data_IF_029633477116
#
_entry.id   IF_029633477116
#
_cell.length_a   1.000
_cell.length_b   1.000
_cell.length_c   1.000
_cell.angle_alpha   90.00
_cell.angle_beta   90.00
_cell.angle_gamma   90.00
#
_symmetry.space_group_name_H-M   'P 1'
#
loop_
_entity.id
_entity.type
_entity.pdbx_description
1 polymer ?
#
# COMPACT_ATOMS: atom_id res chain seq x y z
N UNK A 1 -2.34 19.65 -35.38
CA UNK A 1 -0.87 18.98 -34.60
C UNK A 1 -1.64 19.01 -33.35
N UNK A 2 -1.24 18.05 -32.72
CA UNK A 2 -1.55 17.14 -31.66
C UNK A 2 -1.79 17.62 -30.43
N UNK A 3 -2.72 17.70 -29.30
CA UNK A 3 -3.46 16.47 -29.18
C UNK A 3 -4.67 17.08 -27.90
N UNK A 4 -5.04 15.55 -27.94
CA UNK A 4 -6.63 15.68 -27.09
C UNK A 4 -5.92 15.23 -25.77
N UNK A 5 -6.35 16.42 -25.13
CA UNK A 5 -5.99 16.13 -23.14
C UNK A 5 -7.17 15.39 -22.90
N UNK A 6 -6.91 14.12 -23.16
CA UNK A 6 -8.18 13.24 -22.37
C UNK A 6 -7.67 12.13 -21.31
N UNK A 7 -7.70 13.25 -20.10
CA UNK A 7 -7.19 11.91 -18.97
C UNK A 7 -7.95 12.57 -17.28
N UNK A 8 -9.31 13.13 -18.04
CA UNK A 8 -10.18 13.52 -17.03
C UNK A 8 -11.14 12.15 -16.73
N UNK A 9 -10.67 11.28 -15.85
CA UNK A 9 -11.75 10.24 -15.73
C UNK A 9 -12.55 10.86 -15.09
N UNK A 10 -14.05 10.97 -15.37
CA UNK A 10 -15.18 11.42 -15.00
C UNK A 10 -15.22 10.53 -13.62
N UNK A 11 -15.24 11.18 -12.38
CA UNK A 11 -14.99 10.62 -11.18
C UNK A 11 -16.41 10.26 -10.46
N UNK A 12 -17.60 9.62 -11.36
CA UNK A 12 -18.56 9.50 -11.00
C UNK A 12 -19.30 8.39 -11.10
N UNK A 13 -18.12 7.46 -12.48
CA UNK A 13 -18.70 6.05 -12.67
C UNK A 13 -18.09 5.13 -12.55
N UNK A 14 -18.02 4.19 -11.09
CA UNK A 14 -17.00 3.60 -10.30
C UNK A 14 -17.58 2.56 -10.02
N UNK A 15 -17.43 1.24 -10.61
CA UNK A 15 -18.32 -0.05 -9.44
C UNK A 15 -17.06 -0.31 -8.86
N UNK A 16 -17.39 -0.57 -7.52
CA UNK A 16 -16.56 -1.04 -6.58
C UNK A 16 -16.44 -2.05 -6.02
N UNK A 17 -15.71 -3.39 -5.96
CA UNK A 17 -16.16 -4.43 -4.48
C UNK A 17 -14.84 -4.62 -4.13
N UNK A 18 -14.01 -5.30 -2.72
CA UNK A 18 -13.68 -5.52 -1.72
C UNK A 18 -13.92 -6.65 -0.99
N UNK A 19 -12.49 -7.57 -1.46
CA UNK A 19 -13.01 -8.50 -0.79
C UNK A 19 -10.98 -8.80 -0.04
N UNK A 20 -11.45 -9.95 1.18
CA UNK A 20 -10.18 -10.50 1.94
C UNK A 20 -9.89 -11.90 1.29
N UNK A 21 -9.59 -12.76 0.97
CA UNK A 21 -9.19 -13.42 0.46
C UNK A 21 -8.17 -14.53 1.41
N UNK A 22 -8.13 -15.26 1.48
CA UNK A 22 -7.01 -16.44 2.48
C UNK A 22 -6.72 -17.55 1.30
N UNK A 23 -5.42 -17.34 1.31
CA UNK A 23 -4.39 -18.25 -0.27
C UNK A 23 -3.75 -19.45 1.45
N UNK A 24 -3.79 -20.59 0.62
CA UNK A 24 -2.79 -21.78 1.53
C UNK A 24 -2.48 -22.45 0.38
N UNK A 25 -1.40 -23.77 1.06
CA UNK A 25 -0.22 -24.25 -0.01
C UNK A 25 -1.11 -25.08 -1.00
N UNK A 26 -2.45 -24.88 -1.09
CA UNK A 26 -3.21 -25.75 -1.97
C UNK A 26 -3.27 -25.19 -3.03
N UNK A 27 -3.89 -26.07 -4.44
CA UNK A 27 -4.60 -25.78 -5.49
C UNK A 27 -5.98 -24.96 -5.19
N UNK A 28 -5.71 -23.40 -5.73
CA UNK A 28 -6.88 -22.63 -5.49
C UNK A 28 -7.09 -22.41 -6.78
N UNK A 29 -8.78 -22.64 -6.79
CA UNK A 29 -9.59 -22.02 -8.13
C UNK A 29 -9.55 -20.63 -7.74
N UNK A 30 -9.04 -19.46 -8.94
CA UNK A 30 -9.15 -17.97 -8.55
C UNK A 30 -10.00 -17.75 -7.46
N UNK A 31 -9.82 -16.66 -7.11
CA UNK A 31 -10.84 -15.68 -6.02
C UNK A 31 -11.22 -14.68 -6.86
N UNK A 32 -12.42 -13.88 -6.14
CA UNK A 32 -12.70 -12.86 -6.97
C UNK A 32 -14.57 -12.96 -6.49
N UNK A 33 -15.26 -12.05 -7.44
CA UNK A 33 -16.88 -11.64 -7.44
C UNK A 33 -17.46 -12.87 -8.08
N UNK A 34 -18.36 -13.87 -7.81
CA UNK A 34 -19.15 -14.37 -8.79
C UNK A 34 -20.37 -13.40 -9.62
N UNK A 35 -20.26 -12.17 -9.37
CA UNK A 35 -21.26 -11.28 -9.75
C UNK A 35 -20.32 -9.60 -9.71
N UNK A 36 -20.14 -9.09 -10.46
CA UNK A 36 -18.80 -7.74 -10.00
C UNK A 36 -19.98 -6.30 -10.77
N UNK A 37 -20.43 -6.74 -11.94
CA UNK A 37 -21.53 -5.46 -12.36
C UNK A 37 -22.50 -6.63 -13.25
N UNK A 38 -23.99 -5.95 -13.48
CA UNK A 38 -24.21 -7.02 -14.49
C UNK A 38 -24.43 -6.35 -15.61
N UNK A 39 -24.74 -7.64 -16.19
CA UNK A 39 -24.40 -6.93 -18.19
C UNK A 39 -25.32 -6.32 -18.34
N UNK A 40 -26.61 -5.60 -18.02
CA UNK A 40 -27.28 -4.68 -18.24
C UNK A 40 -26.84 -3.50 -18.07
N UNK A 41 -25.88 -3.13 -16.92
CA UNK A 41 -25.53 -2.62 -16.42
C UNK A 41 -24.09 -1.79 -17.16
N UNK A 42 -23.31 -2.71 -17.43
CA UNK A 42 -22.01 -2.99 -17.85
C UNK A 42 -22.11 -2.56 -19.49
N UNK A 43 -23.06 -2.78 -19.99
CA UNK A 43 -23.53 -2.60 -21.62
C UNK A 43 -24.63 -0.98 -21.76
N UNK A 44 -24.47 -0.52 -20.74
CA UNK A 44 -25.11 0.91 -20.80
C UNK A 44 -24.44 2.06 -21.03
N UNK A 45 -24.22 2.61 -22.73
CA UNK A 45 -23.49 3.36 -22.89
C UNK A 45 -23.52 4.73 -22.25
N UNK A 46 -24.77 4.97 -21.06
CA UNK A 46 -24.75 6.47 -20.43
C UNK A 46 -24.10 5.80 -18.96
N UNK A 47 -23.67 4.75 -18.94
CA UNK A 47 -22.43 4.28 -17.48
C UNK A 47 -20.97 4.48 -18.54
N UNK A 48 -20.50 3.95 -19.28
CA UNK A 48 -19.52 4.25 -19.73
C UNK A 48 -18.40 3.23 -19.00
N UNK A 49 -19.18 2.15 -18.78
CA UNK A 49 -17.98 0.86 -18.42
C UNK A 49 -17.35 0.29 -19.47
N UNK A 50 -17.96 0.52 -20.72
CA UNK A 50 -17.80 -0.08 -22.10
C UNK A 50 -17.43 0.89 -23.25
N UNK A 51 -16.59 1.35 -24.00
CA UNK A 51 -16.26 2.42 -24.84
C UNK A 51 -15.63 1.90 -25.93
N UNK A 52 -15.87 1.43 -27.36
CA UNK A 52 -14.83 1.60 -28.50
C UNK A 52 -14.32 0.08 -28.20
N UNK A 53 -15.29 -0.60 -27.44
CA UNK A 53 -14.92 -2.29 -27.12
C UNK A 53 -13.69 -2.17 -26.71
N UNK A 54 -13.70 -0.88 -25.59
CA UNK A 54 -12.57 -1.47 -24.41
C UNK A 54 -13.23 -1.10 -22.86
N UNK A 55 -12.96 -1.95 -22.59
CA UNK A 55 -13.32 -1.65 -20.53
C UNK A 55 -11.71 -1.90 -20.02
N UNK A 56 -11.59 -0.68 -18.72
CA UNK A 56 -10.45 -1.15 -18.12
C UNK A 56 -11.16 -1.48 -16.53
N UNK A 57 -10.09 -2.10 -15.84
CA UNK A 57 -10.48 -2.73 -15.18
C UNK A 57 -9.15 -2.79 -13.78
N UNK A 58 -9.18 -1.95 -12.84
CA UNK A 58 -7.87 -1.73 -11.72
C UNK A 58 -8.52 -2.41 -10.58
N UNK A 59 -7.52 -3.20 -10.12
CA UNK A 59 -7.31 -4.11 -8.37
C UNK A 59 -6.50 -3.59 -7.90
N UNK A 60 -6.59 -3.71 -7.13
CA UNK A 60 -5.76 -3.19 -5.39
C UNK A 60 -5.85 -4.37 -5.03
N UNK A 61 -4.32 -4.51 -4.81
CA UNK A 61 -3.71 -6.06 -3.82
C UNK A 61 -3.31 -5.54 -3.02
N UNK A 62 -3.16 -5.96 -1.96
CA UNK A 62 -2.76 -5.99 -0.56
C UNK A 62 -2.86 -7.59 0.14
N UNK A 63 -1.00 -8.06 0.35
CA UNK A 63 -0.72 -9.01 0.50
C UNK A 63 -0.57 -8.99 2.59
N UNK A 64 -1.42 -9.01 2.84
CA UNK A 64 -0.94 -9.42 4.76
C UNK A 64 -0.52 -10.96 5.34
N UNK A 65 0.42 -11.18 5.62
CA UNK A 65 1.04 -12.29 6.05
C UNK A 65 0.34 -12.64 7.92
N UNK A 66 -0.70 -13.40 8.04
CA UNK A 66 -1.10 -13.77 9.06
C UNK A 66 -0.07 -14.23 10.36
N UNK A 67 1.38 -13.72 10.19
CA UNK A 67 2.23 -13.99 11.12
C UNK A 67 2.70 -15.33 11.73
N UNK A 68 1.85 -16.25 11.31
CA UNK A 68 2.48 -17.35 11.33
C UNK A 68 3.67 -17.94 10.95
N UNK A 69 4.95 -17.49 11.27
CA UNK A 69 6.46 -17.77 11.20
C UNK A 69 6.04 -18.72 12.20
N UNK A 70 7.08 -19.80 12.31
CA UNK A 70 7.27 -20.63 13.23
C UNK A 70 7.51 -20.28 14.82
N UNK A 71 6.83 -20.94 15.82
CA UNK A 71 6.66 -20.40 17.41
C UNK A 71 8.36 -20.15 17.90
N UNK A 72 9.41 -19.88 17.22
CA UNK A 72 10.53 -19.62 17.83
C UNK A 72 10.91 -18.15 17.28
N UNK A 73 10.16 -17.65 16.58
CA UNK A 73 10.97 -16.09 16.02
C UNK A 73 10.33 -15.20 16.84
N UNK A 74 10.67 -14.80 18.14
CA UNK A 74 10.57 -13.50 18.79
C UNK A 74 10.87 -12.17 17.81
N UNK A 75 10.99 -12.12 17.22
CA UNK A 75 11.19 -10.78 16.55
C UNK A 75 10.09 -9.96 15.55
N UNK A 76 8.90 -10.36 15.17
CA UNK A 76 8.08 -10.29 14.97
C UNK A 76 7.08 -9.30 15.97
N UNK A 77 7.54 -7.43 15.80
CA UNK A 77 6.15 -7.22 16.10
C UNK A 77 4.56 -7.17 15.36
N UNK A 78 3.77 -7.78 15.92
CA UNK A 78 2.61 -8.53 15.23
C UNK A 78 2.58 -7.26 14.23
N UNK A 79 2.46 -7.69 13.14
CA UNK A 79 1.99 -6.75 11.99
C UNK A 79 0.47 -6.91 12.12
N UNK A 80 -0.35 -7.31 12.89
CA UNK A 80 -1.71 -7.26 13.29
C UNK A 80 -1.69 -8.05 14.47
N UNK A 81 -1.36 -7.84 15.72
CA UNK A 81 -2.26 -8.02 16.89
C UNK A 81 -2.86 -6.55 17.22
N UNK A 82 -3.73 -6.28 16.78
CA UNK A 82 -5.24 -6.87 17.23
C UNK A 82 -5.06 -5.78 18.68
N UNK A 83 -5.88 -5.20 18.34
CA UNK A 83 -6.56 -4.11 19.54
C UNK A 83 -5.39 -2.95 20.31
N UNK A 84 -4.59 -1.79 19.78
CA UNK A 84 -4.50 -0.82 19.54
C UNK A 84 -4.91 0.33 18.50
N UNK A 85 -6.27 0.24 18.26
CA UNK A 85 -7.45 0.83 17.44
C UNK A 85 -7.45 2.30 18.48
N UNK A 86 -6.74 2.65 19.67
CA UNK A 86 -7.06 3.93 20.53
C UNK A 86 -6.13 5.40 20.08
N UNK A 87 -5.17 4.80 19.06
CA UNK A 87 -3.93 5.71 18.75
C UNK A 87 -3.88 6.11 17.00
N UNK A 88 -4.89 5.82 16.29
CA UNK A 88 -4.65 5.98 14.84
C UNK A 88 -5.38 7.63 14.94
N UNK A 89 -4.76 8.55 14.23
CA UNK A 89 -5.52 10.08 13.78
C UNK A 89 -5.36 10.19 12.27
N UNK A 90 -6.25 11.03 11.74
CA UNK A 90 -6.21 11.27 10.47
C UNK A 90 -4.92 11.96 10.32
N UNK A 91 -5.09 11.75 9.29
CA UNK A 91 -3.81 12.23 8.44
C UNK A 91 -3.85 12.71 7.04
N UNK A 92 -4.31 14.51 7.03
CA UNK A 92 -4.37 15.17 6.45
C UNK A 92 -5.62 14.60 5.45
N UNK A 93 -6.57 14.18 5.95
CA UNK A 93 -7.77 13.50 5.48
C UNK A 93 -7.90 12.66 4.42
N UNK A 94 -6.24 12.41 4.25
CA UNK A 94 -6.08 10.90 3.53
C UNK A 94 -6.79 9.73 3.75
N UNK A 95 -6.36 9.57 4.86
CA UNK A 95 -6.50 8.06 5.65
C UNK A 95 -6.05 8.29 7.03
N UNK A 96 -6.11 7.07 7.98
CA UNK A 96 -5.84 7.00 9.29
C UNK A 96 -4.13 6.17 9.89
N UNK A 97 -3.69 6.75 10.32
CA UNK A 97 -2.02 6.50 10.27
C UNK A 97 -2.14 6.39 12.27
N UNK A 98 -1.31 5.53 12.69
CA UNK A 98 -0.75 5.79 13.82
C UNK A 98 -0.15 7.08 14.33
N UNK A 99 -0.69 7.28 15.76
CA UNK A 99 0.49 8.70 16.07
C UNK A 99 1.73 8.88 15.80
N UNK A 100 2.35 7.93 16.50
CA UNK A 100 3.70 8.06 16.68
C UNK A 100 4.39 8.45 15.16
N UNK A 101 3.31 8.01 13.49
CA UNK A 101 4.56 7.66 12.19
C UNK A 101 4.01 9.55 11.85
N UNK A 102 3.13 10.05 12.57
CA UNK A 102 2.97 11.32 12.18
C UNK A 102 3.48 12.19 11.52
N UNK A 103 4.40 12.48 12.52
CA UNK A 103 5.62 13.49 12.60
C UNK A 103 6.57 12.78 11.29
N UNK A 104 6.73 11.73 11.00
CA UNK A 104 7.52 11.19 10.50
C UNK A 104 7.00 11.22 8.91
N UNK A 105 5.74 10.91 8.66
CA UNK A 105 5.22 11.08 7.38
C UNK A 105 5.02 12.99 6.70
N UNK A 106 4.60 13.88 8.13
CA UNK A 106 4.53 15.02 7.88
C UNK A 106 6.12 15.39 7.05
N UNK A 107 7.05 14.88 7.90
CA UNK A 107 8.34 15.81 7.31
C UNK A 107 8.98 14.80 5.76
N UNK A 108 8.33 13.62 5.79
CA UNK A 108 8.27 12.75 4.46
C UNK A 108 7.70 13.42 3.69
N UNK A 109 6.80 13.70 3.57
CA UNK A 109 5.88 14.48 2.54
C UNK A 109 5.77 16.06 2.32
N UNK A 110 6.63 16.40 3.31
CA UNK A 110 6.90 18.19 2.83
C UNK A 110 7.96 18.03 2.68
N UNK A 111 9.25 17.06 2.60
CA UNK A 111 10.34 16.91 1.39
C UNK A 111 10.21 16.68 -0.01
N UNK A 112 8.95 15.69 0.28
CA UNK A 112 8.30 14.40 -0.97
C UNK A 112 6.77 14.67 -1.01
N UNK A 113 6.64 15.82 -1.71
CA UNK A 113 4.72 16.21 -2.17
C UNK A 113 4.39 15.05 -3.03
N UNK A 114 5.28 14.55 -4.16
CA UNK A 114 4.51 13.69 -4.76
C UNK A 114 4.45 12.46 -4.08
N UNK A 115 4.52 11.97 -3.11
CA UNK A 115 4.03 11.08 -2.26
C UNK A 115 2.13 11.49 -2.23
N UNK A 116 1.61 12.69 -1.48
CA UNK A 116 0.70 12.94 -1.54
C UNK A 116 -0.38 12.89 -2.82
N UNK A 117 0.65 13.37 -3.98
CA UNK A 117 0.26 14.02 -5.11
C UNK A 117 -0.21 12.33 -5.67
N UNK A 118 1.07 11.54 -5.79
CA UNK A 118 0.73 10.18 -6.54
C UNK A 118 -0.98 9.11 -6.18
N UNK A 119 -0.72 9.39 -4.60
CA UNK A 119 -1.46 8.81 -3.91
C UNK A 119 -3.37 9.34 -4.98
N UNK A 120 -3.03 10.33 -4.63
CA UNK A 120 -4.64 11.37 -5.38
C UNK A 120 -4.57 10.88 -6.64
N UNK A 121 -3.74 10.87 -7.76
CA UNK A 121 -3.34 10.43 -9.07
C UNK A 121 -4.01 9.18 -9.25
N UNK A 122 -3.36 8.05 -8.47
CA UNK A 122 -3.40 6.91 -8.73
C UNK A 122 -5.10 6.06 -8.02
N UNK A 123 -6.14 7.56 -7.66
CA UNK A 123 -7.38 7.29 -7.42
C UNK A 123 -7.41 6.14 -6.31
N UNK A 124 -6.40 5.80 -5.37
CA UNK A 124 -6.10 4.46 -3.80
C UNK A 124 -7.74 4.71 -3.40
N UNK A 125 -8.32 3.72 -2.62
CA UNK A 125 -9.13 3.32 -1.78
C UNK A 125 -8.81 3.93 -0.54
N UNK A 126 -9.19 4.27 0.26
CA UNK A 126 -9.03 4.52 1.94
C UNK A 126 -8.28 3.57 2.43
N UNK A 127 -8.61 2.20 1.90
CA UNK A 127 -7.78 1.33 2.63
C UNK A 127 -6.48 1.09 2.14
N UNK A 128 -6.33 1.17 1.08
CA UNK A 128 -5.25 0.69 0.58
C UNK A 128 -4.33 1.82 0.14
N UNK A 129 -4.32 3.57 0.75
CA UNK A 129 -4.13 4.49 1.41
C UNK A 129 -3.49 4.23 2.37
N UNK A 130 -4.36 3.57 3.60
CA UNK A 130 -3.81 3.34 4.95
C UNK A 130 -2.79 2.65 4.73
N UNK A 131 -2.42 1.67 4.30
CA UNK A 131 -2.03 0.24 4.17
C UNK A 131 -0.65 0.63 3.74
N UNK A 132 -0.65 1.49 2.24
CA UNK A 132 0.98 1.79 1.81
C UNK A 132 1.18 3.09 3.38
N UNK A 133 0.46 4.15 3.43
CA UNK A 133 1.01 5.17 4.44
C UNK A 133 1.10 4.73 5.46
N UNK A 134 1.03 2.91 6.55
CA UNK A 134 1.40 2.41 7.42
C UNK A 134 2.34 1.69 7.34
N UNK A 135 3.01 0.98 5.67
CA UNK A 135 4.25 0.34 5.57
C UNK A 135 5.33 1.48 5.62
N UNK A 136 4.77 2.55 4.65
CA UNK A 136 5.98 3.88 4.83
C UNK A 136 6.01 4.04 6.44
N UNK A 137 5.55 4.68 7.08
CA UNK A 137 5.72 4.64 8.89
C UNK A 137 6.29 3.83 9.21
N UNK A 138 6.49 2.54 8.90
CA UNK A 138 7.08 2.18 9.46
C UNK A 138 8.45 1.92 8.88
N UNK A 139 8.51 1.67 7.35
CA UNK A 139 10.40 2.01 7.35
C UNK A 139 10.77 3.18 7.79
N UNK A 140 9.91 4.72 7.71
CA UNK A 140 10.35 5.86 8.35
C UNK A 140 10.94 5.39 9.89
N UNK A 141 9.75 5.11 10.58
CA UNK A 141 10.40 5.01 12.44
C UNK A 141 11.31 3.74 12.35
N UNK A 142 11.57 2.64 11.66
CA UNK A 142 12.63 1.54 11.28
C UNK A 142 13.80 2.46 11.19
N UNK A 143 14.28 3.29 10.29
CA UNK A 143 15.52 4.02 9.60
C UNK A 143 15.64 4.68 11.04
N UNK A 144 14.71 5.58 11.56
CA UNK A 144 14.68 6.87 12.72
C UNK A 144 15.61 6.20 14.12
N UNK A 145 14.84 5.00 14.18
CA UNK A 145 15.73 4.19 15.50
C UNK A 145 16.73 3.26 15.25
N UNK A 146 16.96 3.37 13.98
CA UNK A 146 18.35 2.59 14.12
C UNK A 146 19.27 3.65 13.16
N UNK A 147 19.93 4.41 13.13
CA UNK A 147 21.05 5.31 12.74
C UNK A 147 22.02 4.70 12.13
N UNK A 148 22.81 3.85 13.00
CA UNK A 148 24.22 3.32 12.63
C UNK A 148 23.98 1.76 12.46
N UNK A 149 24.27 1.22 11.31
CA UNK A 149 24.01 -0.47 10.96
C UNK A 149 24.77 -0.90 11.98
N UNK A 150 25.63 -0.52 13.06
CA UNK A 150 26.69 -1.56 13.77
C UNK A 150 25.32 -1.53 15.17
N UNK A 151 24.11 -1.02 15.20
CA UNK A 151 23.21 -1.80 16.57
C UNK A 151 22.09 -2.70 15.68
N UNK A 152 22.26 -3.07 14.46
CA UNK A 152 21.55 -3.80 13.89
C UNK A 152 22.15 -5.59 14.50
N UNK A 153 21.07 -6.30 14.70
CA UNK A 153 21.55 -7.84 14.34
C UNK A 153 20.77 -8.24 13.16
N UNK A 154 20.87 -9.74 12.38
CA UNK A 154 20.49 -10.44 11.53
C UNK A 154 19.07 -10.15 11.38
N UNK A 155 18.37 -10.17 12.69
CA UNK A 155 16.70 -10.49 13.04
C UNK A 155 16.64 -8.96 12.36
N UNK A 156 17.27 -7.67 12.56
CA UNK A 156 16.48 -6.59 12.46
C UNK A 156 16.69 -6.49 11.32
N UNK A 157 17.97 -7.02 10.56
CA UNK A 157 18.13 -6.57 9.00
C UNK A 157 16.85 -7.31 8.34
N UNK A 158 16.53 -8.66 8.02
CA UNK A 158 15.41 -9.25 7.97
C UNK A 158 14.05 -8.62 8.28
N UNK A 159 13.87 -7.90 9.20
CA UNK A 159 12.30 -7.04 9.38
C UNK A 159 12.53 -5.98 8.64
N UNK A 160 13.68 -4.82 8.23
CA UNK A 160 14.09 -3.97 7.33
C UNK A 160 13.39 -4.30 5.52
N UNK A 161 14.11 -5.78 5.84
CA UNK A 161 14.06 -6.31 4.44
C UNK A 161 12.53 -6.37 4.51
N UNK A 162 11.56 -7.50 4.70
CA UNK A 162 10.29 -7.27 4.99
C UNK A 162 9.51 -5.87 5.02
N UNK A 163 9.79 -5.24 5.71
CA UNK A 163 9.32 -3.93 5.54
C UNK A 163 9.70 -2.86 4.65
N UNK A 164 10.32 -3.39 3.57
CA UNK A 164 10.65 -2.18 1.98
C UNK A 164 10.29 -3.40 1.27
N UNK A 165 9.90 -4.69 1.11
CA UNK A 165 9.08 -5.42 -0.04
C UNK A 165 7.95 -5.40 0.07
N UNK A 166 7.36 -5.30 1.54
CA UNK A 166 5.91 -4.70 1.79
C UNK A 166 5.89 -3.28 0.99
N UNK A 167 6.53 -2.27 1.02
CA UNK A 167 6.05 -0.97 0.78
C UNK A 167 6.22 -0.97 -0.44
N UNK A 168 7.54 -1.61 -1.79
CA UNK A 168 7.26 -1.79 -2.89
C UNK A 168 6.19 -2.43 -3.67
N UNK A 169 5.71 -3.56 -2.89
CA UNK A 169 4.84 -4.03 -3.22
C UNK A 169 3.02 -3.60 -3.63
N UNK A 170 2.72 -2.48 -3.01
CA UNK A 170 2.15 -1.54 -3.52
C UNK A 170 2.22 -0.23 -4.95
N UNK A 171 3.68 -0.61 -5.87
CA UNK A 171 4.12 -0.18 -6.85
C UNK A 171 3.98 1.20 -6.82
N UNK A 172 4.57 2.06 -5.79
CA UNK A 172 4.97 3.12 -5.99
C UNK A 172 6.42 3.60 -6.44
N UNK A 173 6.50 3.95 -7.84
CA UNK A 173 7.71 4.47 -8.26
C UNK A 173 8.80 5.27 -7.98
N UNK A 174 7.98 5.99 -7.26
CA UNK A 174 8.88 7.31 -6.79
C UNK A 174 9.11 7.07 -5.17
N UNK A 175 10.22 6.26 -4.84
CA UNK A 175 11.01 6.09 -3.64
C UNK A 175 12.15 5.96 -3.44
N UNK A 176 13.11 6.50 -4.74
CA UNK A 176 14.04 6.35 -4.90
C UNK A 176 15.13 7.07 -3.38
N UNK A 177 14.37 8.64 -2.81
CA UNK A 177 15.27 8.93 -2.13
C UNK A 177 15.32 8.46 -0.61
N UNK A 178 14.33 7.36 -0.19
CA UNK A 178 14.70 6.59 0.69
C UNK A 178 15.44 5.22 0.72
N UNK A 179 15.35 4.83 -0.77
CA UNK A 179 15.81 3.44 -1.29
C UNK A 179 17.54 3.56 -0.51
N UNK A 180 17.69 4.64 -0.54
CA UNK A 180 19.32 4.66 -0.40
C UNK A 180 19.49 4.51 1.43
N UNK A 181 18.68 5.17 1.85
CA UNK A 181 18.48 4.90 3.43
C UNK A 181 18.73 3.50 3.61
N UNK A 182 17.57 2.70 3.10
CA UNK A 182 17.31 1.49 3.24
C UNK A 182 18.70 0.59 2.72
N UNK A 183 19.55 1.24 1.45
CA UNK A 183 20.09 0.44 0.85
C UNK A 183 21.79 0.33 1.96
N UNK A 184 21.78 1.29 2.35
CA UNK A 184 23.02 1.74 3.76
C UNK A 184 22.63 0.80 4.72
N UNK A 185 21.38 0.17 5.12
CA UNK A 185 21.40 -0.53 5.71
C UNK A 185 21.50 -2.47 5.42
N UNK A 186 21.41 -2.07 4.02
CA UNK A 186 21.24 -3.71 3.50
C UNK A 186 22.56 -4.11 2.61
N UNK A 187 23.37 -2.86 2.88
CA UNK A 187 24.88 -3.14 2.45
C UNK A 187 25.54 -4.06 3.25
N UNK A 188 25.58 -4.28 4.71
CA UNK A 188 26.76 -5.44 5.48
C UNK A 188 26.43 -7.23 4.57
N UNK A 189 27.10 -7.40 4.40
CA UNK A 189 27.70 -9.26 4.18
C UNK A 189 28.74 -8.96 4.57
#
# INVERSE_FOLDING_TARGET
MEAENRTDMVKDKLSEKEGTYEFGNGKHDGSGFASFITLTEFHDPNKGFFVNDVCTIEAEVCVENDGHRHPNDNHIMPLVTRNNNSNLVDFKSLCKVRKDFVQLLEEACSKHPELVKGVKKRNWSENFTERWFMALGRVLHFLKSHKDVKDMDDDTYEELQDLWEQLNSFGFDDLTWLKNGVKKHMMKK
#
